data_IF_031073768169
#
_entry.id   IF_031073768169
#
_cell.length_a   1.000
_cell.length_b   1.000
_cell.length_c   1.000
_cell.angle_alpha   90.00
_cell.angle_beta   90.00
_cell.angle_gamma   90.00
#
_symmetry.space_group_name_H-M   'P 1'
#
loop_
_entity.id
_entity.type
_entity.pdbx_description
1 polymer ?
#
# COMPACT_ATOMS: atom_id res chain seq x y z
N UNK A 1 54.98 -5.16 -34.42
CA UNK A 1 54.64 -5.75 -33.30
C UNK A 1 53.05 -6.53 -33.56
N UNK A 2 53.40 -7.89 -33.94
CA UNK A 2 52.16 -8.73 -33.66
C UNK A 2 51.59 -8.88 -32.75
N UNK A 3 50.61 -8.36 -32.18
CA UNK A 3 49.63 -8.52 -30.46
C UNK A 3 48.26 -9.45 -30.80
N UNK A 4 49.14 -10.72 -30.16
CA UNK A 4 48.34 -11.76 -30.33
C UNK A 4 46.53 -11.84 -29.98
N UNK A 5 45.74 -12.75 -30.63
CA UNK A 5 44.82 -12.72 -30.92
C UNK A 5 43.90 -12.63 -29.10
N UNK A 6 43.17 -11.27 -29.15
CA UNK A 6 42.28 -11.42 -28.22
C UNK A 6 41.35 -12.28 -28.02
N UNK A 7 40.99 -13.03 -26.48
CA UNK A 7 40.16 -13.82 -26.66
C UNK A 7 38.62 -13.53 -26.40
N UNK A 8 37.93 -14.14 -27.61
CA UNK A 8 36.21 -13.98 -27.86
C UNK A 8 35.68 -13.40 -26.55
N UNK A 9 35.08 -12.01 -26.61
CA UNK A 9 34.42 -11.65 -25.48
C UNK A 9 35.10 -10.49 -25.44
N UNK A 10 36.49 -10.16 -24.72
CA UNK A 10 37.42 -9.35 -24.36
C UNK A 10 37.84 -8.36 -24.91
N UNK A 11 36.79 -7.54 -26.63
CA UNK A 11 36.81 -6.26 -27.20
C UNK A 11 36.11 -5.28 -26.29
N UNK A 12 36.57 -4.08 -26.66
CA UNK A 12 35.68 -2.68 -25.71
C UNK A 12 34.21 -2.70 -26.43
N UNK A 13 33.38 -2.48 -25.72
CA UNK A 13 32.00 -2.19 -26.08
C UNK A 13 31.97 -1.28 -27.78
N UNK A 14 32.50 -0.22 -27.43
CA UNK A 14 32.84 0.35 -28.61
C UNK A 14 33.25 -0.31 -30.09
N UNK A 15 34.45 -0.74 -30.06
CA UNK A 15 34.81 -1.56 -30.74
C UNK A 15 33.75 -2.94 -31.46
N UNK A 16 33.05 -3.39 -30.11
CA UNK A 16 32.18 -4.20 -30.81
C UNK A 16 30.61 -3.88 -31.55
N UNK A 17 30.56 -2.70 -31.02
CA UNK A 17 29.74 -2.41 -31.56
C UNK A 17 29.66 -1.66 -33.19
N UNK A 18 30.74 -1.26 -32.95
CA UNK A 18 31.34 -1.38 -34.87
C UNK A 18 31.82 -2.12 -35.27
N UNK A 19 31.95 -3.88 -34.77
CA UNK A 19 32.58 -4.60 -35.72
C UNK A 19 33.63 -4.44 -35.94
N UNK A 20 34.83 -3.43 -35.31
CA UNK A 20 36.24 -3.71 -36.07
C UNK A 20 37.62 -4.67 -34.94
N UNK A 21 38.24 -4.18 -35.06
CA UNK A 21 39.79 -5.56 -34.60
C UNK A 21 40.10 -4.45 -33.24
N UNK A 22 39.78 -4.79 -32.21
CA UNK A 22 39.88 -4.48 -30.91
C UNK A 22 41.12 -4.76 -30.16
N UNK A 23 42.54 -4.10 -30.24
CA UNK A 23 43.72 -4.36 -29.42
C UNK A 23 43.58 -4.82 -27.92
N UNK A 24 42.92 -4.56 -27.31
CA UNK A 24 42.22 -4.93 -26.02
C UNK A 24 43.46 -4.19 -25.15
N UNK A 25 43.87 -2.71 -25.15
CA UNK A 25 44.41 -2.15 -24.11
C UNK A 25 43.83 -1.77 -23.24
N UNK A 26 44.18 -1.37 -22.08
CA UNK A 26 43.57 -0.36 -20.81
C UNK A 26 44.21 0.70 -20.65
N UNK A 27 43.90 1.57 -19.66
CA UNK A 27 42.32 1.56 -20.07
C UNK A 27 41.76 2.27 -21.07
N UNK A 28 42.18 2.33 -22.34
CA UNK A 28 41.16 2.50 -23.21
C UNK A 28 42.21 1.52 -24.64
N UNK A 29 41.69 1.18 -25.29
CA UNK A 29 42.06 0.23 -26.62
C UNK A 29 42.41 1.51 -27.56
N UNK A 30 44.06 1.30 -28.29
CA UNK A 30 44.67 2.19 -29.51
C UNK A 30 43.55 2.39 -30.57
N UNK A 31 42.85 2.01 -30.78
CA UNK A 31 41.76 1.91 -31.64
C UNK A 31 40.65 3.30 -31.25
N UNK A 32 40.57 2.89 -30.25
CA UNK A 32 39.75 4.38 -29.81
C UNK A 32 40.12 5.99 -29.41
N UNK A 33 41.23 5.63 -29.11
CA UNK A 33 42.47 6.70 -28.52
C UNK A 33 43.08 7.21 -30.21
N UNK A 34 43.06 6.91 -30.92
CA UNK A 34 43.28 6.76 -32.72
C UNK A 34 41.71 7.99 -33.22
N UNK A 35 40.47 7.64 -32.57
CA UNK A 35 39.48 8.12 -33.05
C UNK A 35 39.37 9.19 -32.12
N UNK A 36 40.02 9.19 -31.19
CA UNK A 36 39.26 10.58 -30.23
C UNK A 36 38.37 9.91 -29.03
N UNK A 37 38.13 9.12 -29.15
CA UNK A 37 36.62 8.34 -28.28
C UNK A 37 37.02 7.24 -27.26
N UNK A 38 38.31 8.09 -26.36
CA UNK A 38 38.83 7.87 -25.11
C UNK A 38 37.70 7.76 -23.98
N UNK A 39 37.10 8.25 -23.89
CA UNK A 39 35.56 8.54 -23.08
C UNK A 39 34.40 7.72 -23.48
N UNK A 40 34.23 7.06 -24.40
CA UNK A 40 33.19 5.76 -24.97
C UNK A 40 34.01 4.39 -24.97
N UNK A 41 35.35 4.67 -24.78
CA UNK A 41 35.77 3.08 -24.59
C UNK A 41 35.79 2.54 -22.92
N UNK A 42 34.34 1.46 -23.38
CA UNK A 42 34.49 0.85 -21.82
C UNK A 42 34.39 -0.88 -22.32
N UNK A 43 34.64 -1.60 -21.25
CA UNK A 43 34.83 -2.62 -21.44
C UNK A 43 33.68 -3.39 -20.05
N UNK A 44 32.81 -3.96 -20.50
CA UNK A 44 32.28 -4.69 -19.70
C UNK A 44 33.25 -6.15 -18.67
N UNK A 45 33.44 -5.80 -17.90
CA UNK A 45 34.17 -6.87 -17.05
C UNK A 45 32.73 -7.11 -16.04
N UNK A 46 32.38 -7.88 -16.27
CA UNK A 46 31.63 -9.08 -14.70
C UNK A 46 29.66 -8.80 -14.75
N UNK A 47 29.27 -8.92 -16.09
CA UNK A 47 28.09 -9.12 -16.18
C UNK A 47 27.99 -10.76 -15.35
N UNK A 48 27.65 -11.36 -14.42
CA UNK A 48 27.49 -12.45 -13.55
C UNK A 48 26.34 -13.56 -14.92
N UNK A 49 27.43 -14.22 -15.22
CA UNK A 49 26.69 -15.04 -16.01
C UNK A 49 25.35 -16.01 -15.79
N UNK A 50 24.64 -16.30 -16.85
CA UNK A 50 23.20 -16.91 -16.86
C UNK A 50 23.23 -18.39 -15.60
N UNK A 51 25.02 -19.02 -16.09
CA UNK A 51 25.01 -19.94 -15.03
C UNK A 51 25.21 -20.03 -13.76
N UNK A 52 26.17 -18.96 -13.91
CA UNK A 52 26.00 -18.57 -12.13
C UNK A 52 25.27 -17.82 -11.08
N UNK A 53 24.32 -17.19 -12.13
CA UNK A 53 22.60 -16.87 -11.83
C UNK A 53 22.30 -18.29 -11.08
N UNK A 54 21.90 -18.77 -11.83
CA UNK A 54 21.54 -20.69 -11.70
C UNK A 54 22.32 -21.44 -10.38
N UNK A 55 23.49 -21.05 -10.38
CA UNK A 55 24.30 -21.91 -9.06
C UNK A 55 23.59 -21.28 -8.11
N UNK A 56 23.25 -20.08 -8.30
CA UNK A 56 23.06 -19.01 -6.72
C UNK A 56 21.80 -19.46 -6.22
N UNK A 57 20.85 -19.87 -7.52
CA UNK A 57 19.18 -19.81 -7.01
C UNK A 57 19.51 -21.44 -6.70
N UNK A 58 20.54 -22.47 -7.30
CA UNK A 58 20.08 -23.74 -6.89
C UNK A 58 20.76 -24.08 -5.39
N UNK A 59 22.24 -23.50 -5.26
CA UNK A 59 22.33 -23.17 -3.68
C UNK A 59 21.38 -22.64 -2.65
N UNK A 60 20.88 -22.17 -2.95
CA UNK A 60 19.23 -21.13 -2.28
C UNK A 60 18.42 -21.82 -1.97
N UNK A 61 17.94 -22.82 -3.15
CA UNK A 61 17.12 -23.90 -3.36
C UNK A 61 17.39 -25.38 -2.51
N UNK A 62 18.32 -25.63 -2.47
CA UNK A 62 19.16 -26.22 -1.61
C UNK A 62 19.10 -26.35 -0.56
N UNK A 63 19.22 -24.99 0.08
CA UNK A 63 19.76 -24.61 1.22
C UNK A 63 17.69 -24.73 2.28
N UNK A 64 16.99 -24.07 1.03
CA UNK A 64 15.46 -24.02 1.74
C UNK A 64 15.15 -25.31 1.47
N UNK A 65 15.13 -26.49 0.61
CA UNK A 65 14.77 -27.86 1.11
C UNK A 65 15.49 -28.32 2.40
N UNK A 66 16.74 -28.23 2.47
CA UNK A 66 17.13 -28.46 3.81
C UNK A 66 16.92 -28.36 5.10
N UNK A 67 16.39 -27.02 5.42
CA UNK A 67 15.47 -26.50 6.26
C UNK A 67 13.80 -26.75 6.06
N UNK A 68 13.23 -27.10 5.56
CA UNK A 68 11.57 -27.78 4.79
C UNK A 68 12.59 -29.69 5.44
N UNK A 69 13.19 -29.96 5.26
CA UNK A 69 13.14 -31.60 5.86
C UNK A 69 13.77 -31.95 6.72
N UNK A 70 14.00 -30.69 7.86
CA UNK A 70 14.74 -30.86 9.13
C UNK A 70 14.12 -29.40 10.34
N UNK A 71 12.88 -29.55 10.19
CA UNK A 71 12.12 -28.81 11.17
C UNK A 71 12.16 -28.79 12.56
N UNK A 72 13.57 -29.28 13.12
CA UNK A 72 14.08 -29.32 14.31
C UNK A 72 15.40 -28.49 14.81
N UNK A 73 15.25 -27.95 14.15
CA UNK A 73 17.06 -26.74 14.91
C UNK A 73 16.48 -25.24 14.81
N UNK A 74 17.12 -24.64 15.97
CA UNK A 74 16.38 -23.53 15.96
C UNK A 74 16.95 -22.34 15.05
N UNK A 75 16.87 -22.34 14.01
CA UNK A 75 17.19 -21.36 13.09
C UNK A 75 16.46 -20.00 13.54
N UNK A 76 17.20 -18.52 14.10
CA UNK A 76 16.59 -17.61 14.42
C UNK A 76 15.74 -17.18 12.83
N UNK A 77 14.81 -17.36 12.50
CA UNK A 77 14.11 -17.27 11.27
C UNK A 77 12.75 -16.79 12.18
N UNK A 78 12.37 -15.15 12.04
CA UNK A 78 11.21 -14.09 12.63
C UNK A 78 9.93 -14.89 12.00
N UNK A 79 9.53 -16.05 12.46
CA UNK A 79 7.86 -16.48 11.94
C UNK A 79 7.17 -15.34 11.70
N UNK A 80 7.07 -14.58 10.91
CA UNK A 80 5.30 -14.15 10.67
C UNK A 80 4.05 -15.13 11.23
N UNK A 81 4.09 -15.05 12.28
CA UNK A 81 2.94 -15.79 12.84
C UNK A 81 1.85 -15.06 12.04
N UNK A 82 0.92 -16.30 11.70
CA UNK A 82 0.15 -16.33 10.60
C UNK A 82 -0.92 -15.80 12.66
N UNK A 83 -1.99 -14.80 11.52
CA UNK A 83 -2.80 -14.08 12.65
C UNK A 83 -3.76 -14.69 13.33
N UNK A 84 -3.72 -15.58 14.24
CA UNK A 84 -4.74 -16.51 14.54
C UNK A 84 -4.00 -17.41 16.05
N UNK A 85 -3.03 -16.38 16.71
CA UNK A 85 -3.52 -17.18 17.99
C UNK A 85 -2.26 -16.50 19.04
N UNK A 86 -2.48 -14.96 19.62
CA UNK A 86 -1.53 -14.62 21.12
C UNK A 86 -2.36 -15.66 22.11
N UNK A 87 -0.79 -16.25 22.46
CA UNK A 87 -0.80 -16.97 23.79
C UNK A 87 0.02 -16.22 25.24
N UNK A 88 -0.93 -15.30 25.46
CA UNK A 88 -0.72 -14.43 26.33
C UNK A 88 -1.69 -14.28 27.65
N UNK A 89 -1.81 -15.05 28.82
CA UNK A 89 -2.47 -15.64 29.50
C UNK A 89 -3.35 -17.21 29.99
N UNK A 90 -2.44 -17.91 30.02
CA UNK A 90 -2.59 -19.21 30.56
C UNK A 90 -2.38 -18.41 32.02
N UNK A 91 -4.02 -19.17 32.51
CA UNK A 91 -3.92 -19.40 34.52
C UNK A 91 -4.92 -17.96 34.73
N UNK A 92 -6.77 -17.55 34.23
CA UNK A 92 -7.52 -17.78 35.50
C UNK A 92 -8.60 -18.69 34.55
N UNK A 93 -9.62 -19.67 35.31
CA UNK A 93 -10.36 -20.39 35.00
C UNK A 93 -11.64 -19.06 34.29
N UNK A 94 -12.28 -19.18 33.48
CA UNK A 94 -14.02 -18.65 32.70
C UNK A 94 -14.47 -19.16 34.20
N UNK A 95 -15.13 -17.95 34.97
CA UNK A 95 -16.37 -18.05 35.46
C UNK A 95 -17.47 -18.27 34.33
N UNK A 96 -18.30 -18.94 34.93
CA UNK A 96 -19.42 -19.69 34.33
C UNK A 96 -20.12 -18.01 33.78
N UNK A 97 -21.07 -18.48 32.86
CA UNK A 97 -21.56 -17.34 32.25
C UNK A 97 -22.73 -17.95 33.27
N UNK A 98 -23.11 -17.19 34.14
CA UNK A 98 -24.56 -17.03 34.58
C UNK A 98 -24.97 -16.08 33.78
N UNK A 99 -26.05 -15.94 32.85
CA UNK A 99 -27.00 -15.19 32.29
C UNK A 99 -27.55 -14.03 33.60
N UNK A 100 -26.38 -13.23 33.96
CA UNK A 100 -27.04 -12.32 34.88
C UNK A 100 -26.86 -10.87 33.61
N UNK A 101 -28.33 -10.24 33.78
CA UNK A 101 -28.78 -8.86 33.75
C UNK A 101 -28.46 -7.89 33.81
N UNK A 102 -28.56 -7.67 32.30
CA UNK A 102 -28.61 -6.19 31.49
C UNK A 102 -28.03 -4.94 32.61
N UNK A 103 -26.91 -4.81 32.47
CA UNK A 103 -26.48 -2.96 32.74
C UNK A 103 -26.55 -2.46 30.95
N UNK A 104 -27.11 -1.34 30.87
CA UNK A 104 -27.94 -0.64 29.33
C UNK A 104 -26.29 -0.95 28.28
N UNK A 105 -27.16 -1.79 27.46
CA UNK A 105 -26.16 -1.60 26.46
C UNK A 105 -26.20 0.08 25.90
N UNK A 106 -25.30 0.32 25.78
CA UNK A 106 -25.48 1.89 25.20
C UNK A 106 -25.17 1.64 23.46
N UNK A 107 -25.46 2.72 23.00
CA UNK A 107 -25.70 3.03 21.66
C UNK A 107 -24.61 2.82 20.50
N UNK A 108 -23.09 2.77 20.98
CA UNK A 108 -22.23 2.79 20.40
C UNK A 108 -21.89 1.40 20.93
N UNK A 109 -22.70 0.00 21.06
CA UNK A 109 -21.96 -1.46 20.92
C UNK A 109 -22.80 -1.80 19.86
N UNK A 110 -23.71 -0.83 19.05
CA UNK A 110 -24.02 -1.69 17.50
C UNK A 110 -23.11 -1.28 16.84
N UNK A 111 -23.68 -1.73 15.72
CA UNK A 111 -22.53 -1.87 14.64
C UNK A 111 -23.15 -0.06 13.46
N UNK A 112 -24.43 0.15 13.75
CA UNK A 112 -24.68 1.47 13.35
C UNK A 112 -25.22 2.08 14.26
N UNK A 113 -24.60 2.80 14.87
CA UNK A 113 -25.01 4.45 15.36
C UNK A 113 -26.72 5.22 15.42
N UNK A 114 -27.69 5.27 16.47
CA UNK A 114 -28.69 5.83 16.32
C UNK A 114 -28.41 7.39 14.95
N UNK A 115 -29.20 7.38 14.00
CA UNK A 115 -29.78 8.47 12.84
C UNK A 115 -29.37 9.56 13.52
N UNK A 116 -29.59 10.15 14.53
CA UNK A 116 -29.26 11.52 14.90
C UNK A 116 -27.98 11.68 15.47
N UNK A 117 -27.53 10.90 15.76
CA UNK A 117 -25.89 10.66 16.30
C UNK A 117 -24.79 10.83 15.33
N UNK A 118 -25.49 9.41 13.95
CA UNK A 118 -24.58 9.57 12.85
C UNK A 118 -24.20 10.57 11.84
N UNK A 119 -25.50 11.33 12.25
CA UNK A 119 -25.65 12.68 11.63
C UNK A 119 -24.85 13.92 11.89
N UNK A 120 -25.03 13.80 13.37
CA UNK A 120 -24.04 14.84 14.06
C UNK A 120 -22.57 14.44 14.02
N UNK A 121 -21.79 13.39 13.71
CA UNK A 121 -20.84 12.93 13.94
C UNK A 121 -20.29 13.18 12.30
N UNK A 122 -21.16 12.45 11.51
CA UNK A 122 -21.26 13.29 10.17
C UNK A 122 -20.75 14.91 10.15
N UNK A 123 -21.84 15.46 10.14
CA UNK A 123 -21.49 16.96 9.98
C UNK A 123 -20.06 17.40 10.76
N UNK A 124 -19.91 17.11 11.73
CA UNK A 124 -18.63 17.70 12.62
C UNK A 124 -17.64 17.25 12.52
N UNK A 125 -17.27 15.99 11.34
CA UNK A 125 -16.57 15.22 10.42
C UNK A 125 -16.14 16.03 9.06
N UNK A 126 -17.12 16.30 8.36
CA UNK A 126 -16.76 16.67 6.97
C UNK A 126 -16.58 17.98 6.81
N UNK A 127 -16.20 19.48 7.56
CA UNK A 127 -15.65 20.42 7.79
C UNK A 127 -14.06 20.33 7.37
N UNK A 128 -13.83 19.03 8.11
CA UNK A 128 -12.64 18.46 8.34
C UNK A 128 -12.27 17.45 8.07
N UNK A 129 -12.51 16.62 7.08
CA UNK A 129 -12.68 15.72 5.59
C UNK A 129 -11.36 15.44 5.57
N UNK A 130 -10.87 17.26 4.77
CA UNK A 130 -9.29 16.86 4.10
C UNK A 130 -8.38 16.74 4.71
N UNK A 131 -8.16 17.58 6.00
CA UNK A 131 -7.20 17.63 7.34
C UNK A 131 -6.68 16.12 7.42
N UNK A 132 -7.98 14.99 7.30
CA UNK A 132 -7.66 13.59 7.49
C UNK A 132 -7.83 12.66 6.43
N UNK A 133 -7.15 13.28 5.23
CA UNK A 133 -6.59 12.79 4.15
C UNK A 133 -8.39 12.10 3.35
N UNK A 134 -9.41 12.60 3.42
CA UNK A 134 -10.30 12.50 2.64
C UNK A 134 -10.07 12.97 1.37
N UNK A 135 -10.77 11.93 0.38
CA UNK A 135 -10.20 12.20 -0.85
C UNK A 135 -11.50 11.75 -1.75
N UNK A 136 -11.86 10.72 -1.22
CA UNK A 136 -13.69 10.35 -2.19
C UNK A 136 -14.17 11.73 -2.37
N UNK A 137 -15.60 11.53 -2.86
CA UNK A 137 -16.48 12.67 -3.40
C UNK A 137 -16.81 12.99 -2.28
N UNK A 138 -17.36 13.91 -1.63
CA UNK A 138 -18.50 14.17 -0.45
C UNK A 138 -19.77 14.00 -0.59
N UNK A 139 -20.32 14.28 -2.06
CA UNK A 139 -21.39 14.40 -2.28
C UNK A 139 -22.10 12.94 -2.58
N UNK A 140 -21.45 12.08 -3.17
CA UNK A 140 -21.45 10.91 -3.77
C UNK A 140 -21.49 9.99 -2.18
N UNK A 141 -20.28 10.18 -1.25
CA UNK A 141 -20.42 9.46 0.03
C UNK A 141 -21.42 9.94 0.58
N UNK A 142 -21.59 10.73 0.98
CA UNK A 142 -22.91 12.00 1.35
C UNK A 142 -24.90 11.29 0.84
N UNK A 143 -25.15 10.80 -0.16
CA UNK A 143 -25.87 10.39 -1.13
C UNK A 143 -25.93 8.97 -1.05
N UNK A 144 -24.69 8.10 -0.95
CA UNK A 144 -24.25 6.60 -0.36
C UNK A 144 -25.28 6.65 1.13
N UNK A 145 -24.82 7.16 2.01
CA UNK A 145 -25.33 7.35 3.41
C UNK A 145 -26.91 7.55 3.83
N UNK A 146 -27.75 8.24 2.89
CA UNK A 146 -29.05 8.34 2.77
C UNK A 146 -29.81 7.29 2.07
N UNK A 147 -28.82 6.64 0.82
CA UNK A 147 -29.49 5.73 -0.14
C UNK A 147 -29.52 4.11 1.10
N UNK A 148 -28.83 4.33 1.70
CA UNK A 148 -28.76 2.93 3.08
C UNK A 148 -30.39 3.32 3.10
N UNK A 149 -31.22 3.64 3.62
CA UNK A 149 -32.91 3.65 3.76
C UNK A 149 -33.40 3.19 2.59
N UNK A 150 -33.28 3.12 1.79
CA UNK A 150 -34.77 2.57 0.35
C UNK A 150 -34.04 1.73 -0.38
N UNK A 151 -32.98 0.98 -1.06
CA UNK A 151 -32.56 -0.01 -1.85
C UNK A 151 -30.95 -0.75 -2.20
N UNK A 152 -30.77 -1.88 -1.53
CA UNK A 152 -30.14 -2.65 -2.07
C UNK A 152 -28.84 -2.80 -0.94
N UNK A 153 -28.19 -3.63 -1.53
CA UNK A 153 -26.53 -4.18 -0.49
C UNK A 153 -25.77 -3.49 -1.62
N UNK A 154 -25.62 -2.71 -2.45
CA UNK A 154 -24.57 -2.83 -3.35
C UNK A 154 -24.05 -1.13 -3.39
N UNK A 155 -24.34 -0.48 -2.87
CA UNK A 155 -24.11 1.20 -3.20
C UNK A 155 -24.05 1.32 -1.58
N UNK A 156 -24.28 0.38 -0.42
CA UNK A 156 -23.69 0.93 1.11
C UNK A 156 -22.56 1.00 1.06
N UNK A 157 -22.19 1.90 2.03
CA UNK A 157 -20.56 2.34 2.50
C UNK A 157 -19.95 1.44 3.15
N UNK A 158 -18.41 1.20 3.19
CA UNK A 158 -17.82 -0.15 3.42
C UNK A 158 -18.31 0.08 5.69
N UNK A 159 -18.29 -0.83 6.24
CA UNK A 159 -18.23 -0.20 7.17
C UNK A 159 -17.67 -0.05 8.12
N UNK A 160 -16.41 -0.41 7.99
CA UNK A 160 -15.25 -0.17 8.50
C UNK A 160 -15.04 1.70 8.40
N UNK A 161 -14.80 2.01 6.90
CA UNK A 161 -15.16 3.50 6.59
C UNK A 161 -16.24 4.30 7.15
N UNK A 162 -17.15 4.08 7.55
CA UNK A 162 -18.25 4.60 8.50
C UNK A 162 -17.57 4.88 9.80
N UNK A 163 -16.99 3.62 10.01
CA UNK A 163 -16.60 3.42 11.48
C UNK A 163 -15.42 4.58 11.62
N UNK A 164 -14.22 4.70 10.80
CA UNK A 164 -13.57 5.30 10.45
C UNK A 164 -13.92 7.08 10.66
N UNK A 165 -14.96 7.36 9.88
CA UNK A 165 -15.51 8.88 10.21
C UNK A 165 -15.73 8.97 11.31
N UNK A 166 -17.12 8.61 11.91
CA UNK A 166 -17.16 8.05 13.17
C UNK A 166 -16.03 8.53 14.24
N UNK A 167 -15.10 7.97 14.43
CA UNK A 167 -14.08 8.24 15.30
C UNK A 167 -13.52 9.23 15.27
N UNK A 168 -13.27 9.65 14.01
CA UNK A 168 -13.26 11.03 13.47
C UNK A 168 -14.00 12.27 14.29
N UNK A 169 -15.34 11.71 14.26
CA UNK A 169 -16.52 12.95 14.28
C UNK A 169 -16.40 12.91 16.10
N UNK A 170 -16.36 11.38 16.65
CA UNK A 170 -16.08 11.42 18.07
C UNK A 170 -15.19 12.40 18.79
N UNK A 171 -13.80 12.72 18.02
CA UNK A 171 -12.78 12.92 18.76
C UNK A 171 -13.07 14.58 18.51
N UNK A 172 -13.56 14.97 17.37
CA UNK A 172 -13.93 16.26 16.98
C UNK A 172 -14.89 16.88 18.06
N UNK A 173 -16.17 15.84 18.13
CA UNK A 173 -16.96 15.90 19.30
C UNK A 173 -16.78 17.08 20.32
N UNK A 174 -17.56 18.03 20.98
CA UNK A 174 -17.72 19.42 22.35
C UNK A 174 -17.82 18.36 23.55
N UNK A 175 -18.78 17.00 23.06
CA UNK A 175 -19.33 16.29 24.07
C UNK A 175 -18.00 15.17 24.56
N UNK A 176 -17.96 15.51 25.75
CA UNK A 176 -17.14 14.32 26.94
C UNK A 176 -17.53 13.06 26.90
N UNK A 177 -18.49 12.51 26.88
CA UNK A 177 -19.66 11.42 26.77
C UNK A 177 -19.58 10.80 26.25
N UNK A 178 -19.10 11.32 24.81
CA UNK A 178 -19.18 10.67 23.05
C UNK A 178 -17.58 10.88 23.46
N UNK A 179 -16.88 11.58 23.70
CA UNK A 179 -15.08 11.24 23.36
C UNK A 179 -15.03 10.05 24.15
N UNK A 180 -15.43 9.93 25.34
CA UNK A 180 -15.16 8.36 26.28
C UNK A 180 -15.14 7.41 25.11
N UNK A 181 -16.07 7.82 24.30
CA UNK A 181 -16.15 6.16 23.68
C UNK A 181 -15.61 5.97 22.19
N UNK A 182 -14.43 6.69 22.28
CA UNK A 182 -13.69 7.08 21.42
C UNK A 182 -12.45 5.48 21.42
N UNK A 183 -12.27 4.73 22.09
CA UNK A 183 -11.63 3.61 22.33
C UNK A 183 -12.52 2.41 22.19
N UNK A 184 -13.73 2.57 21.95
CA UNK A 184 -14.60 1.27 20.94
C UNK A 184 -14.65 1.52 19.92
N UNK A 185 -14.91 2.49 19.20
CA UNK A 185 -14.75 2.81 17.72
C UNK A 185 -13.47 2.83 17.21
N UNK A 186 -12.54 3.34 17.87
CA UNK A 186 -10.82 2.69 17.58
C UNK A 186 -10.79 1.01 17.38
N UNK A 187 -11.10 -0.02 18.16
CA UNK A 187 -11.17 -1.32 18.15
C UNK A 187 -12.11 -2.01 17.43
N UNK A 188 -13.28 -1.23 16.99
CA UNK A 188 -13.93 -1.28 15.95
C UNK A 188 -13.59 -1.55 14.75
N UNK A 189 -13.01 -0.62 14.29
CA UNK A 189 -12.49 0.02 13.15
C UNK A 189 -11.01 -0.80 12.52
N UNK A 190 -10.37 -1.38 13.88
CA UNK A 190 -9.18 -2.37 13.88
C UNK A 190 -9.46 -3.60 13.28
N UNK A 191 -11.06 -3.85 13.57
CA UNK A 191 -11.24 -5.31 13.62
C UNK A 191 -11.97 -5.50 12.45
N UNK A 192 -13.02 -4.42 11.89
CA UNK A 192 -13.53 -4.07 10.33
C UNK A 192 -12.25 -4.37 9.17
N UNK A 193 -11.19 -3.95 9.06
CA UNK A 193 -10.22 -3.47 8.55
C UNK A 193 -9.35 -5.00 8.27
N UNK A 194 -9.41 -5.58 9.59
CA UNK A 194 -8.45 -6.49 9.43
C UNK A 194 -9.10 -7.70 8.77
N UNK A 195 -11.14 -7.79 8.72
CA UNK A 195 -12.01 -8.64 7.95
C UNK A 195 -11.98 -8.36 6.50
N UNK A 196 -12.08 -6.86 6.49
CA UNK A 196 -12.34 -6.40 5.14
C UNK A 196 -11.56 -6.72 4.31
N UNK A 197 -9.92 -7.10 4.24
CA UNK A 197 -9.06 -7.36 3.52
C UNK A 197 -8.61 -8.64 2.92
N UNK A 198 -9.46 -9.64 3.69
CA UNK A 198 -9.64 -11.09 3.66
C UNK A 198 -10.93 -11.27 2.04
N UNK A 199 -11.98 -10.25 2.17
CA UNK A 199 -13.03 -10.91 1.38
C UNK A 199 -13.10 -9.29 0.16
N UNK A 200 -12.33 -8.21 0.55
CA UNK A 200 -12.35 -7.52 -0.63
C UNK A 200 -12.82 -7.29 -1.79
N UNK A 201 -13.79 -7.15 -2.43
CA UNK A 201 -14.54 -6.37 -3.53
C UNK A 201 -13.73 -5.72 -4.55
N UNK A 202 -14.00 -5.67 -5.94
CA UNK A 202 -13.10 -4.49 -6.87
C UNK A 202 -13.80 -3.31 -6.22
N UNK A 203 -14.99 -2.84 -6.38
CA UNK A 203 -15.62 -1.73 -5.79
C UNK A 203 -15.64 -1.27 -4.55
N UNK A 204 -15.14 -1.96 -3.54
CA UNK A 204 -14.90 -1.22 -2.26
C UNK A 204 -13.13 -1.17 -1.69
N UNK A 205 -12.78 -1.34 -2.73
CA UNK A 205 -10.90 -0.57 -2.79
C UNK A 205 -10.89 0.50 -2.19
N UNK A 206 -11.33 1.57 -2.72
CA UNK A 206 -11.41 2.91 -2.95
C UNK A 206 -11.99 2.81 -1.59
N UNK A 207 -12.83 2.09 -1.14
CA UNK A 207 -13.32 2.56 0.77
C UNK A 207 -12.50 2.49 1.25
N UNK A 208 -11.91 1.33 1.20
CA UNK A 208 -11.07 0.19 2.38
C UNK A 208 -9.80 1.08 2.03
N UNK A 209 -9.29 2.11 0.97
CA UNK A 209 -8.18 2.90 1.22
C UNK A 209 -8.60 3.90 1.75
N UNK A 210 -9.66 3.99 1.69
CA UNK A 210 -9.67 5.38 2.20
C UNK A 210 -10.29 5.84 3.93
N UNK A 211 -10.34 4.21 4.38
CA UNK A 211 -10.42 4.13 5.87
C UNK A 211 -9.10 3.51 6.41
N UNK A 212 -8.20 3.04 5.52
CA UNK A 212 -6.87 2.74 6.24
C UNK A 212 -6.11 3.98 6.37
N UNK A 213 -6.75 5.19 5.03
CA UNK A 213 -5.95 6.87 5.31
C UNK A 213 -6.82 7.26 6.43
N UNK A 214 -8.12 7.36 6.58
CA UNK A 214 -8.37 8.27 8.03
C UNK A 214 -7.71 7.93 9.17
N UNK A 215 -8.13 5.98 9.33
CA UNK A 215 -7.00 5.51 10.56
C UNK A 215 -6.03 5.62 10.24
N UNK A 216 -4.80 5.75 9.37
CA UNK A 216 -3.35 5.76 9.75
C UNK A 216 -2.86 7.54 10.53
N UNK A 217 -4.07 8.89 9.55
CA UNK A 217 -3.85 10.18 9.96
C UNK A 217 -4.45 10.04 11.49
N UNK A 218 -5.40 9.60 12.15
CA UNK A 218 -5.54 9.61 13.13
C UNK A 218 -4.77 9.18 14.05
N UNK A 219 -4.52 8.06 14.23
CA UNK A 219 -3.21 7.27 15.03
C UNK A 219 -1.76 8.35 14.84
N UNK A 220 -1.55 8.70 13.47
CA UNK A 220 -0.21 9.73 13.66
C UNK A 220 -0.90 10.90 14.45
N UNK A 221 -2.25 10.93 14.46
CA UNK A 221 -2.88 12.82 15.35
C UNK A 221 -2.67 11.89 17.05
N UNK A 222 -2.70 10.90 17.30
CA UNK A 222 -2.79 10.46 18.86
C UNK A 222 -1.49 10.07 19.28
N UNK A 223 -0.52 9.94 18.03
CA UNK A 223 0.78 9.83 18.81
C UNK A 223 1.40 8.18 18.45
N UNK A 224 -0.03 7.30 18.36
CA UNK A 224 0.21 6.43 17.83
C UNK A 224 1.19 5.28 16.86
N UNK A 225 2.35 6.16 16.35
CA UNK A 225 3.30 6.01 14.78
C UNK A 225 3.26 4.65 14.64
N UNK A 226 3.57 3.85 15.40
CA UNK A 226 4.42 2.53 14.50
C UNK A 226 2.50 2.06 14.26
N UNK A 227 1.53 1.91 14.73
CA UNK A 227 0.46 1.65 14.15
C UNK A 227 -0.18 2.43 12.99
N UNK A 228 0.26 3.58 12.86
CA UNK A 228 -0.25 4.74 11.88
C UNK A 228 0.55 4.18 10.67
N UNK A 229 1.57 4.39 10.78
CA UNK A 229 2.84 3.17 9.30
C UNK A 229 2.57 2.05 9.15
N UNK A 230 1.77 0.92 10.03
CA UNK A 230 0.95 -0.52 9.30
C UNK A 230 0.12 -0.06 8.17
N UNK A 231 -0.98 0.84 9.30
CA UNK A 231 -2.28 0.88 8.23
C UNK A 231 -1.94 2.16 6.60
N UNK A 232 -0.68 2.69 7.22
CA UNK A 232 -0.40 3.20 5.72
C UNK A 232 0.56 2.76 4.90
N UNK A 233 0.98 1.40 5.40
CA UNK A 233 1.53 0.24 4.56
C UNK A 233 0.72 -0.77 4.02
N UNK A 234 -0.88 -0.89 4.73
CA UNK A 234 -2.07 -1.02 4.04
C UNK A 234 -2.18 -0.38 2.78
N UNK A 235 -2.71 0.71 3.36
CA UNK A 235 -2.98 1.38 2.16
C UNK A 235 -1.79 1.60 0.35
N UNK A 236 -0.65 1.49 0.75
CA UNK A 236 0.25 1.63 -0.25
C UNK A 236 0.08 -0.19 -0.92
N UNK A 237 -0.04 -1.08 0.13
CA UNK A 237 -0.16 -2.40 -0.69
C UNK A 237 -1.52 -2.57 -1.38
N UNK A 238 -2.72 -1.97 -0.84
CA UNK A 238 -3.46 -1.76 -1.56
C UNK A 238 -3.47 -1.31 -3.03
N UNK A 239 -2.99 0.32 -2.84
CA UNK A 239 -2.83 0.83 -4.12
C UNK A 239 -2.09 0.63 -5.13
N UNK A 240 -0.77 -0.33 -4.53
CA UNK A 240 -0.23 -0.70 -5.58
C UNK A 240 -0.62 -2.44 -5.96
N UNK A 241 -1.26 -3.07 -5.04
CA UNK A 241 -1.65 -4.45 -5.65
C UNK A 241 -2.45 -4.13 -6.61
N UNK A 242 -3.91 -3.72 -6.61
CA UNK A 242 -4.42 -3.05 -7.58
C UNK A 242 -4.28 -1.66 -8.70
N UNK A 243 -3.06 -1.86 -8.92
CA UNK A 243 -2.33 -1.15 -9.94
C UNK A 243 -2.65 0.55 -10.25
N UNK A 244 -3.05 1.02 -8.99
CA UNK A 244 -3.41 2.55 -8.67
C UNK A 244 -2.07 3.59 -10.09
N UNK A 245 -1.12 2.57 -9.58
CA UNK A 245 0.05 3.64 -9.84
C UNK A 245 -0.20 3.38 -11.47
N UNK A 246 -1.06 2.66 -12.24
CA UNK A 246 -0.74 2.63 -13.55
C UNK A 246 -1.95 3.06 -14.39
N UNK A 247 -2.68 3.64 -14.06
CA UNK A 247 -4.24 4.09 -14.57
C UNK A 247 -4.47 4.42 -15.80
N UNK A 248 -3.75 4.83 -16.81
CA UNK A 248 -3.52 4.79 -17.84
C UNK A 248 -3.22 3.94 -18.88
N UNK A 249 -1.96 3.05 -18.04
CA UNK A 249 -1.22 1.87 -18.80
C UNK A 249 -2.06 0.54 -18.67
N UNK A 250 -3.29 0.69 -18.16
CA UNK A 250 -4.27 -0.42 -17.98
C UNK A 250 -5.06 -0.56 -19.37
N UNK A 251 -4.92 0.51 -20.07
CA UNK A 251 -5.78 0.78 -21.66
C UNK A 251 -5.45 -0.38 -22.02
N UNK A 252 -4.22 -0.65 -22.51
CA UNK A 252 -3.40 -1.52 -23.53
C UNK A 252 -2.74 -3.28 -23.19
N UNK A 253 -3.39 -2.99 -21.74
CA UNK A 253 -2.79 -4.23 -21.26
C UNK A 253 -3.75 -5.92 -21.06
N UNK A 254 -4.14 -6.75 -21.67
CA UNK A 254 -5.06 -7.59 -21.43
C UNK A 254 -5.33 -8.60 -19.92
N UNK A 255 -6.25 -8.76 -19.63
CA UNK A 255 -6.52 -9.57 -18.20
C UNK A 255 -5.32 -10.35 -18.10
N UNK A 256 -4.16 -10.50 -17.32
CA UNK A 256 -3.68 -11.86 -17.29
C UNK A 256 -4.26 -12.44 -15.94
N UNK A 257 -4.98 -13.55 -16.04
CA UNK A 257 -5.75 -14.35 -15.06
C UNK A 257 -5.31 -13.85 -13.14
N UNK A 258 -4.12 -13.52 -13.19
CA UNK A 258 -3.40 -13.02 -11.67
C UNK A 258 -2.99 -11.53 -11.54
N UNK A 259 -3.72 -10.95 -12.70
CA UNK A 259 -3.47 -9.60 -11.97
C UNK A 259 -4.96 -8.71 -11.86
N UNK A 260 -4.94 -8.64 -10.35
CA UNK A 260 -5.52 -7.51 -9.38
C UNK A 260 -5.61 -6.52 -10.36
N UNK A 261 -6.87 -6.38 -10.87
CA UNK A 261 -7.24 -5.05 -11.66
C UNK A 261 -8.52 -4.69 -11.39
N UNK A 262 -8.56 -2.81 -10.73
CA UNK A 262 -9.97 -2.64 -10.58
C UNK A 262 -10.46 -2.66 -12.26
N UNK A 263 -12.30 -2.41 -12.45
CA UNK A 263 -13.08 -2.63 -13.17
C UNK A 263 -12.43 -1.12 -13.70
N UNK A 264 -12.65 -0.97 -15.19
CA UNK A 264 -12.80 0.27 -15.75
C UNK A 264 -13.81 1.26 -15.12
N UNK A 265 -12.98 2.83 -14.88
CA UNK A 265 -13.74 3.89 -14.09
C UNK A 265 -14.98 3.71 -14.75
N UNK A 266 -16.36 4.27 -14.24
CA UNK A 266 -17.77 4.10 -14.14
C UNK A 266 -18.00 5.11 -14.72
N UNK A 267 -17.31 6.50 -14.14
CA UNK A 267 -17.31 7.85 -14.57
C UNK A 267 -15.96 8.70 -14.31
N UNK A 268 -16.00 10.12 -15.05
CA UNK A 268 -14.94 10.62 -14.61
C UNK A 268 -14.52 11.14 -12.91
N UNK A 269 -15.43 11.38 -12.35
CA UNK A 269 -15.11 11.09 -10.45
C UNK A 269 -14.82 9.75 -10.23
N UNK A 270 -14.95 8.85 -10.35
CA UNK A 270 -14.33 7.64 -10.06
C UNK A 270 -12.98 7.44 -10.74
N UNK A 271 -12.60 7.71 -11.61
CA UNK A 271 -11.36 7.96 -12.57
C UNK A 271 -10.49 9.31 -11.16
N UNK A 272 -11.16 10.37 -10.86
CA UNK A 272 -11.00 11.11 -10.12
C UNK A 272 -10.26 10.62 -8.54
N UNK A 273 -11.35 9.98 -8.14
CA UNK A 273 -11.35 9.81 -6.98
C UNK A 273 -9.89 8.43 -6.83
N UNK A 274 -9.71 7.31 -7.99
CA UNK A 274 -8.99 6.98 -7.99
C UNK A 274 -7.20 7.51 -8.23
N UNK A 275 -7.13 8.45 -8.96
CA UNK A 275 -5.67 9.26 -8.89
C UNK A 275 -5.27 9.98 -7.30
N UNK A 276 -6.58 10.69 -7.03
CA UNK A 276 -6.71 11.50 -5.80
C UNK A 276 -6.42 10.43 -4.74
N UNK A 277 -7.17 9.10 -4.40
CA UNK A 277 -6.60 8.15 -3.43
C UNK A 277 -5.00 7.45 -3.61
N UNK A 278 -4.75 7.59 -4.99
CA UNK A 278 -3.58 7.05 -5.16
C UNK A 278 -2.67 8.01 -4.55
N UNK A 279 -2.79 9.35 -4.48
CA UNK A 279 -1.42 10.57 -4.43
C UNK A 279 -1.37 10.75 -2.67
N UNK A 280 -2.62 10.58 -2.55
CA UNK A 280 -2.80 10.76 -1.01
C UNK A 280 -2.22 9.93 -0.14
N UNK A 281 -2.22 8.29 -0.66
CA UNK A 281 -1.25 7.44 0.15
C UNK A 281 0.01 7.55 -0.02
N UNK A 282 0.44 7.95 -1.72
CA UNK A 282 1.97 7.77 -1.64
C UNK A 282 2.24 9.33 -0.87
N UNK A 283 1.62 10.29 -0.76
CA UNK A 283 1.88 11.59 -0.05
C UNK A 283 2.22 11.33 1.21
N UNK A 284 1.02 10.48 2.07
CA UNK A 284 1.13 10.45 3.31
C UNK A 284 2.65 9.40 3.24
N UNK A 285 2.54 8.10 2.84
CA UNK A 285 4.06 7.71 2.82
C UNK A 285 5.12 8.39 3.11
N UNK A 286 5.26 9.41 2.04
CA UNK A 286 6.55 9.69 1.57
C UNK A 286 6.91 10.83 3.17
N UNK A 287 6.00 11.56 3.25
CA UNK A 287 6.17 13.08 4.49
C UNK A 287 6.00 12.13 5.67
N UNK A 288 5.78 10.95 5.73
CA UNK A 288 5.80 10.71 7.50
C UNK A 288 7.11 9.64 7.55
N UNK A 289 7.33 8.97 6.54
CA UNK A 289 9.01 8.81 6.30
C UNK A 289 10.00 9.84 6.69
N UNK A 290 9.87 10.77 6.07
CA UNK A 290 10.82 12.15 6.25
C UNK A 290 10.24 12.95 7.35
N UNK A 291 9.53 12.70 7.87
CA UNK A 291 9.33 13.00 9.55
C UNK A 291 9.52 12.58 10.70
N UNK A 292 9.59 11.14 9.94
CA UNK A 292 9.81 10.21 11.21
C UNK A 292 11.53 9.36 10.46
N UNK A 293 12.24 10.53 10.09
CA UNK A 293 13.69 9.81 9.56
C UNK A 293 14.06 8.26 8.98
N UNK A 294 12.80 7.78 8.88
CA UNK A 294 12.20 6.12 8.72
C UNK A 294 12.26 5.85 7.14
N UNK A 295 12.63 4.56 6.41
CA UNK A 295 12.53 4.10 5.09
C UNK A 295 11.29 4.16 5.00
N UNK A 296 10.65 4.72 3.94
CA UNK A 296 9.25 4.83 3.12
C UNK A 296 8.41 3.08 2.36
N UNK A 297 7.91 2.94 2.47
CA UNK A 297 7.16 1.51 2.22
C UNK A 297 7.23 1.22 0.78
N UNK A 298 7.15 2.41 -0.05
CA UNK A 298 7.82 2.44 -1.47
C UNK A 298 8.59 2.66 -2.08
N UNK A 299 9.76 2.40 -1.13
CA UNK A 299 11.32 2.85 -1.35
C UNK A 299 11.71 4.01 -1.70
N UNK A 300 12.71 4.18 -2.77
CA UNK A 300 13.50 5.68 -2.68
C UNK A 300 12.52 5.73 -3.88
N UNK A 301 12.09 7.72 -3.71
CA UNK A 301 11.28 7.94 -4.60
C UNK A 301 12.02 7.82 -6.15
N UNK A 302 13.22 7.65 -6.75
CA UNK A 302 13.66 7.44 -8.22
C UNK A 302 13.22 6.04 -8.48
N UNK A 303 13.06 4.98 -7.62
CA UNK A 303 12.36 3.62 -8.46
C UNK A 303 10.89 3.77 -8.41
N UNK A 304 10.12 4.68 -7.35
CA UNK A 304 8.96 4.75 -6.97
C UNK A 304 8.48 5.41 -8.28
N UNK A 305 9.26 6.79 -8.82
CA UNK A 305 8.56 7.50 -10.12
C UNK A 305 8.88 6.68 -11.29
N UNK A 306 9.96 5.25 -11.56
CA UNK A 306 9.77 5.29 -12.79
C UNK A 306 8.92 4.17 -13.08
N UNK A 307 7.84 3.77 -11.71
CA UNK A 307 7.13 3.21 -12.20
C UNK A 307 5.33 3.32 -11.87
N UNK A 308 5.30 5.16 -11.79
CA UNK A 308 4.01 5.78 -11.56
C UNK A 308 3.28 6.37 -13.15
N UNK A 309 2.34 6.08 -13.47
CA UNK A 309 1.79 6.67 -14.74
C UNK A 309 0.81 7.30 -14.84
N UNK A 310 0.32 7.08 -13.12
CA UNK A 310 -0.66 8.06 -12.42
C UNK A 310 -0.52 9.56 -13.23
N UNK A 311 -1.82 10.61 -13.49
CA UNK A 311 -1.48 11.61 -13.77
C UNK A 311 -1.31 12.33 -12.15
N UNK A 312 -1.10 13.41 -12.47
CA UNK A 312 -1.20 14.44 -11.09
C UNK A 312 -2.65 14.56 -10.34
N UNK A 313 -2.88 15.03 -9.53
CA UNK A 313 -4.74 14.83 -9.49
C UNK A 313 -4.78 16.39 -9.52
N UNK A 314 -6.08 16.50 -10.08
CA UNK A 314 -6.54 17.82 -10.43
C UNK A 314 -7.92 18.09 -9.33
N UNK A 315 -8.14 19.39 -9.01
CA UNK A 315 -9.10 19.75 -8.10
C UNK A 315 -10.09 19.16 -7.99
N UNK A 316 -10.86 18.27 -7.39
CA UNK A 316 -12.13 17.40 -6.94
C UNK A 316 -12.86 17.93 -8.58
N UNK A 317 -12.78 19.18 -7.94
CA UNK A 317 -14.19 20.29 -8.76
C UNK A 317 -13.74 20.17 -10.09
N UNK A 318 -12.82 20.07 -10.74
CA UNK A 318 -12.36 19.88 -12.05
C UNK A 318 -12.55 18.21 -12.81
N UNK A 319 -12.73 17.27 -11.82
CA UNK A 319 -13.81 16.24 -12.49
C UNK A 319 -14.96 16.21 -12.99
N UNK A 320 -15.44 17.43 -12.36
CA UNK A 320 -17.20 17.23 -12.35
C UNK A 320 -17.76 18.12 -14.41
N UNK A 321 -16.75 18.37 -15.10
CA UNK A 321 -17.01 19.23 -15.89
C UNK A 321 -16.64 18.54 -17.56
#
# INVERSE_FOLDING_TARGET
SSTAPLQRGKACLNCRKRKMKCDGARPVCGQCERAGREEDCEYADGGRTRTQMLQDTISELEARIEELENPGQPSTSLCLAAAGQYPYYAGVNPPAVQAGVTTGSGWWDYDEPPRHIARSLLETFLPHATQFGFFLDPRRFMSSTVLVSTLGQENRPLPALMTAVYLVGIRLSRSDEIRARETVFLARVRSQLGLVLSNLRPNQVMQAVQAEVILAHYLFYTGSIVEARYHTSAAVSLTMGYRLNKIHSLNDVVPNEFTLALPPAQDAIEEGERINGFWMVLVMDKAWAAALNLPSTTGTVENAISQIDTPWPWEVAEYEE
#
